data_IF_341064786704
#
_entry.id   IF_341064786704
#
_cell.length_a   1.000
_cell.length_b   1.000
_cell.length_c   1.000
_cell.angle_alpha   90.00
_cell.angle_beta   90.00
_cell.angle_gamma   90.00
#
_symmetry.space_group_name_H-M   'P 1'
#
loop_
_entity.id
_entity.type
_entity.pdbx_description
1 polymer ?
#
# COMPACT_ATOMS: atom_id res chain seq x y z
N UNK A 1 -67.14 -34.33 72.40
CA UNK A 1 -68.14 -34.95 71.72
C UNK A 1 -68.27 -34.99 69.82
N UNK A 2 -68.48 -35.98 70.00
CA UNK A 2 -68.33 -36.66 68.60
C UNK A 2 -67.51 -36.38 67.23
N UNK A 3 -67.06 -36.75 66.67
CA UNK A 3 -67.20 -39.05 65.87
C UNK A 3 -67.22 -38.43 64.23
N UNK A 4 -66.35 -38.93 63.72
CA UNK A 4 -66.12 -38.95 61.98
C UNK A 4 -65.47 -38.01 61.25
N UNK A 5 -64.51 -38.63 60.32
CA UNK A 5 -63.93 -39.47 59.78
C UNK A 5 -64.49 -39.86 58.48
N UNK A 6 -63.64 -39.71 57.37
CA UNK A 6 -63.19 -40.29 55.75
C UNK A 6 -61.70 -40.31 55.35
N UNK A 7 -61.74 -41.34 55.35
CA UNK A 7 -60.25 -41.63 54.79
C UNK A 7 -60.45 -41.70 53.42
N UNK A 8 -59.38 -41.54 52.75
CA UNK A 8 -58.46 -42.50 51.47
C UNK A 8 -56.92 -41.59 51.08
N UNK A 9 -56.26 -43.03 51.39
CA UNK A 9 -55.27 -42.80 50.53
C UNK A 9 -54.18 -42.48 50.36
N UNK A 10 -52.73 -42.50 50.63
CA UNK A 10 -51.39 -42.12 50.46
C UNK A 10 -50.67 -42.63 49.17
N UNK A 11 -49.82 -42.17 48.25
CA UNK A 11 -48.53 -42.50 48.19
C UNK A 11 -47.29 -41.48 48.38
N UNK A 12 -46.32 -41.86 48.78
CA UNK A 12 -45.02 -41.39 49.11
C UNK A 12 -43.88 -41.72 47.68
N UNK A 13 -43.64 -40.80 47.11
CA UNK A 13 -41.99 -41.41 46.28
C UNK A 13 -41.50 -39.78 45.87
N UNK A 14 -40.28 -40.12 47.06
CA UNK A 14 -38.97 -39.32 46.94
C UNK A 14 -38.32 -38.78 45.45
N UNK A 15 -38.42 -38.23 44.60
CA UNK A 15 -37.38 -37.81 43.64
C UNK A 15 -36.26 -36.52 43.89
N UNK A 16 -35.41 -37.42 44.26
CA UNK A 16 -34.24 -36.90 43.48
C UNK A 16 -33.96 -35.98 42.91
N UNK A 17 -33.44 -34.42 43.07
CA UNK A 17 -33.62 -33.48 42.07
C UNK A 17 -31.73 -33.90 41.37
N UNK A 18 -31.45 -33.93 40.36
CA UNK A 18 -30.13 -33.63 39.37
C UNK A 18 -29.77 -32.44 39.73
N UNK A 19 -28.01 -32.54 40.20
CA UNK A 19 -27.17 -31.41 40.02
C UNK A 19 -26.84 -30.88 38.16
N UNK A 20 -27.49 -29.76 37.88
CA UNK A 20 -26.80 -29.28 36.62
C UNK A 20 -25.57 -29.50 36.59
N UNK A 21 -24.16 -29.61 35.60
CA UNK A 21 -23.46 -29.49 35.31
C UNK A 21 -22.98 -28.30 34.16
N UNK A 22 -22.37 -27.15 35.10
CA UNK A 22 -21.80 -26.24 34.37
C UNK A 22 -21.81 -26.19 32.73
N UNK A 23 -22.35 -25.07 31.95
CA UNK A 23 -22.19 -25.17 30.24
C UNK A 23 -21.05 -24.77 29.93
N UNK A 24 -20.25 -25.83 29.10
CA UNK A 24 -18.85 -25.28 28.11
C UNK A 24 -19.61 -24.08 27.04
N UNK A 25 -19.17 -23.37 26.70
CA UNK A 25 -19.59 -22.19 25.74
C UNK A 25 -18.51 -22.54 24.33
N UNK A 26 -20.00 -23.69 23.54
CA UNK A 26 -19.09 -24.18 22.65
C UNK A 26 -18.72 -23.29 21.56
N UNK A 27 -17.63 -23.56 21.34
CA UNK A 27 -16.80 -22.77 19.99
C UNK A 27 -17.24 -23.00 19.13
N UNK A 28 -17.15 -22.00 18.49
CA UNK A 28 -18.60 -22.00 17.13
C UNK A 28 -17.76 -22.41 15.85
N UNK A 29 -18.15 -23.23 15.09
CA UNK A 29 -17.36 -23.86 13.79
C UNK A 29 -17.18 -22.76 13.32
N UNK A 30 -15.75 -23.18 12.60
CA UNK A 30 -15.16 -21.91 11.57
C UNK A 30 -15.64 -21.96 10.69
N UNK A 31 -16.86 -22.75 10.13
CA UNK A 31 -16.86 -22.62 8.80
C UNK A 31 -18.37 -21.89 9.07
N UNK A 32 -19.20 -21.80 10.17
CA UNK A 32 -20.03 -20.77 10.03
C UNK A 32 -19.39 -19.08 10.48
N UNK A 33 -18.21 -19.16 11.26
CA UNK A 33 -17.49 -18.10 11.34
C UNK A 33 -16.87 -17.81 10.64
N UNK A 34 -16.83 -18.36 9.48
CA UNK A 34 -16.11 -17.94 8.20
C UNK A 34 -17.64 -17.23 7.50
N UNK A 35 -18.48 -18.41 6.83
CA UNK A 35 -19.59 -18.13 6.29
C UNK A 35 -20.74 -16.31 7.01
N UNK A 36 -20.28 -16.19 8.02
CA UNK A 36 -21.18 -15.31 9.07
C UNK A 36 -19.86 -13.91 8.42
N UNK A 37 -18.86 -14.11 8.20
CA UNK A 37 -18.00 -12.94 8.12
C UNK A 37 -17.36 -12.54 6.75
N UNK A 38 -17.00 -13.59 6.52
CA UNK A 38 -17.07 -13.49 4.63
C UNK A 38 -17.67 -12.95 4.01
N UNK A 39 -17.89 -11.12 3.91
CA UNK A 39 -18.88 -10.59 3.24
C UNK A 39 -18.69 -10.79 1.91
N UNK A 40 -17.26 -11.00 1.12
CA UNK A 40 -17.19 -10.31 0.23
C UNK A 40 -17.05 -12.34 -0.93
N UNK A 41 -16.83 -12.97 0.08
CA UNK A 41 -17.00 -14.31 -0.45
C UNK A 41 -15.79 -15.02 -1.22
N UNK A 42 -14.70 -14.90 -0.96
CA UNK A 42 -13.12 -14.89 -1.04
C UNK A 42 -12.51 -16.10 -0.56
N UNK A 43 -13.76 -16.56 0.63
CA UNK A 43 -13.24 -17.76 1.62
C UNK A 43 -12.47 -17.82 2.80
N UNK A 44 -12.06 -16.55 3.08
CA UNK A 44 -11.21 -15.64 3.22
C UNK A 44 -11.99 -14.38 4.63
N UNK A 45 -11.63 -14.13 5.90
CA UNK A 45 -11.81 -13.09 6.71
C UNK A 45 -10.82 -11.78 7.14
N UNK A 46 -11.12 -11.03 5.87
CA UNK A 46 -10.16 -9.70 6.02
C UNK A 46 -10.61 -8.77 7.22
N UNK A 47 -9.68 -8.07 7.32
CA UNK A 47 -9.29 -7.19 8.75
C UNK A 47 -10.75 -6.28 8.53
N UNK A 48 -11.15 -5.84 7.83
CA UNK A 48 -12.51 -5.00 7.37
C UNK A 48 -13.76 -6.14 7.79
N UNK A 49 -13.59 -7.21 7.79
CA UNK A 49 -14.81 -8.10 7.76
C UNK A 49 -14.82 -8.62 9.34
N UNK A 50 -13.77 -8.14 9.86
CA UNK A 50 -13.52 -8.74 11.37
C UNK A 50 -14.20 -8.25 12.59
N UNK A 51 -15.27 -8.84 12.89
CA UNK A 51 -15.93 -7.31 13.95
C UNK A 51 -15.34 -7.93 15.05
N UNK A 52 -14.53 -8.53 15.56
CA UNK A 52 -13.71 -8.33 16.89
C UNK A 52 -12.90 -7.32 17.01
N UNK A 53 -12.01 -7.11 18.22
CA UNK A 53 -10.66 -6.47 18.23
C UNK A 53 -9.71 -6.81 17.22
N UNK A 54 -8.74 -6.38 16.92
CA UNK A 54 -7.64 -6.22 16.03
C UNK A 54 -6.28 -7.22 17.04
N UNK A 55 -6.73 -6.82 18.13
CA UNK A 55 -5.51 -7.76 18.82
C UNK A 55 -6.16 -9.46 18.89
N UNK A 56 -7.44 -9.84 18.61
CA UNK A 56 -7.58 -10.98 18.21
C UNK A 56 -7.22 -11.20 16.85
N UNK A 57 -7.44 -10.49 15.85
CA UNK A 57 -7.32 -11.02 14.31
C UNK A 57 -5.63 -11.45 14.46
N UNK A 58 -5.02 -10.42 14.90
CA UNK A 58 -3.52 -10.98 14.93
C UNK A 58 -2.99 -11.95 15.72
N UNK A 59 -3.98 -12.54 16.16
CA UNK A 59 -3.56 -13.71 17.07
C UNK A 59 -3.93 -14.64 16.50
N UNK A 60 -5.10 -14.62 15.69
CA UNK A 60 -5.42 -15.67 15.07
C UNK A 60 -4.72 -16.00 13.18
N UNK A 61 -4.21 -14.76 12.62
CA UNK A 61 -3.24 -14.79 11.74
C UNK A 61 -2.24 -14.94 11.73
N UNK A 62 -1.51 -16.65 11.84
CA UNK A 62 -0.13 -16.95 11.89
C UNK A 62 0.50 -17.01 10.82
N UNK A 63 -0.63 -17.31 9.66
CA UNK A 63 1.12 -16.55 8.78
C UNK A 63 1.03 -15.34 8.44
N UNK A 64 0.77 -14.17 8.71
CA UNK A 64 0.71 -12.65 9.00
C UNK A 64 0.13 -12.32 7.68
N UNK A 65 -0.48 -12.86 6.56
CA UNK A 65 -1.20 -12.66 5.67
C UNK A 65 -1.75 -10.99 5.42
N UNK A 66 -2.59 -10.97 6.43
CA UNK A 66 -3.98 -10.15 6.85
C UNK A 66 -4.87 -10.40 6.51
N UNK A 67 -5.52 -11.89 6.52
CA UNK A 67 -6.84 -12.76 6.24
C UNK A 67 -6.58 -13.84 7.30
N UNK A 68 -7.70 -14.03 7.83
CA UNK A 68 -7.97 -15.91 8.62
C UNK A 68 -8.88 -16.69 7.67
N UNK A 69 -7.81 -17.59 7.35
CA UNK A 69 -8.16 -18.38 6.39
C UNK A 69 -9.05 -19.50 7.36
N UNK A 70 -9.61 -20.72 7.33
CA UNK A 70 -10.42 -21.46 8.09
C UNK A 70 -9.20 -22.49 9.42
N UNK A 71 -8.35 -22.83 8.48
CA UNK A 71 -7.48 -23.00 9.23
C UNK A 71 -6.76 -22.44 10.42
N UNK A 72 -6.96 -21.39 10.69
CA UNK A 72 -6.82 -20.40 11.75
C UNK A 72 -7.39 -19.84 12.54
N UNK A 73 -9.05 -20.18 12.24
CA UNK A 73 -10.08 -19.76 12.93
C UNK A 73 -10.37 -20.98 14.10
N UNK A 74 -10.47 -20.44 15.65
CA UNK A 74 -11.20 -21.62 16.58
C UNK A 74 -11.98 -22.17 16.50
N UNK A 75 -11.94 -23.81 16.46
CA UNK A 75 -12.78 -25.08 16.26
C UNK A 75 -12.22 -26.07 15.04
N UNK A 76 -11.46 -25.55 14.35
CA UNK A 76 -10.68 -26.25 13.29
C UNK A 76 -10.37 -27.91 14.18
N UNK A 77 -10.86 -28.92 14.09
CA UNK A 77 -10.93 -30.05 14.67
C UNK A 77 -9.68 -30.89 13.60
N UNK A 78 -8.99 -30.43 12.83
CA UNK A 78 -7.77 -30.74 12.24
C UNK A 78 -6.36 -30.90 12.93
N UNK A 79 -6.68 -30.07 13.73
CA UNK A 79 -5.86 -30.27 14.89
C UNK A 79 -5.65 -31.35 16.21
N UNK A 80 -5.02 -32.03 15.69
CA UNK A 80 -5.38 -33.29 16.84
C UNK A 80 -4.82 -34.57 16.06
N UNK A 81 -3.46 -34.30 15.39
CA UNK A 81 -2.27 -35.56 15.65
C UNK A 81 -1.39 -34.81 14.24
N UNK A 82 -0.09 -34.55 14.73
CA UNK A 82 1.01 -34.80 14.70
C UNK A 82 2.07 -34.40 15.78
N UNK A 83 2.48 -35.09 16.81
CA UNK A 83 3.48 -35.02 17.53
C UNK A 83 4.65 -34.56 16.75
N UNK A 84 5.80 -33.92 17.67
CA UNK A 84 6.89 -33.15 17.15
C UNK A 84 7.49 -34.39 17.43
N UNK A 85 8.23 -34.82 16.99
CA UNK A 85 9.98 -35.43 17.76
C UNK A 85 10.78 -34.06 17.02
N UNK A 86 11.44 -33.69 18.22
CA UNK A 86 12.27 -32.41 18.09
C UNK A 86 13.46 -32.42 17.33
N UNK A 87 13.24 -32.13 16.31
CA UNK A 87 14.44 -32.04 15.10
C UNK A 87 14.04 -30.56 15.29
N UNK A 88 15.38 -29.60 15.86
CA UNK A 88 15.87 -28.14 15.43
C UNK A 88 15.94 -27.51 14.32
N UNK A 89 14.75 -27.12 13.89
CA UNK A 89 14.01 -26.65 12.89
C UNK A 89 15.32 -25.06 12.85
N UNK A 90 16.32 -25.74 12.14
CA UNK A 90 17.09 -24.30 11.20
C UNK A 90 15.97 -23.43 10.70
N UNK A 91 15.78 -22.53 10.94
CA UNK A 91 15.19 -21.34 9.71
C UNK A 91 15.20 -21.70 8.78
N UNK A 92 14.53 -22.21 8.17
CA UNK A 92 14.44 -22.33 6.31
C UNK A 92 13.26 -20.75 5.92
N UNK A 93 14.31 -19.97 5.65
CA UNK A 93 13.84 -18.74 5.08
C UNK A 93 12.83 -19.28 3.01
N UNK A 94 11.93 -19.82 3.32
CA UNK A 94 10.99 -20.20 2.31
C UNK A 94 12.05 -19.67 0.95
N UNK A 95 12.56 -20.18 0.46
CA UNK A 95 13.38 -19.55 -0.82
C UNK A 95 12.79 -18.80 -1.41
N UNK A 96 13.14 -17.60 -1.89
CA UNK A 96 12.37 -17.08 -2.97
C UNK A 96 12.56 -17.19 -4.26
N UNK A 97 11.08 -17.70 -5.06
CA UNK A 97 11.20 -18.13 -6.33
C UNK A 97 12.33 -17.55 -7.39
N UNK A 98 13.43 -18.44 -8.14
CA UNK A 98 14.16 -19.20 -8.95
C UNK A 98 14.29 -18.43 -9.85
N UNK A 99 13.56 -17.12 -10.63
CA UNK A 99 13.61 -16.82 -11.71
C UNK A 99 13.68 -15.11 -11.78
N UNK A 100 13.33 -14.50 -10.68
CA UNK A 100 13.24 -12.75 -10.45
C UNK A 100 14.21 -12.29 -10.38
N UNK A 101 14.24 -11.07 -10.55
CA UNK A 101 15.60 -10.10 -10.58
C UNK A 101 15.98 -9.93 -8.66
N UNK A 102 17.00 -10.33 -8.45
CA UNK A 102 17.62 -11.13 -6.72
C UNK A 102 18.43 -9.32 -6.24
N UNK A 103 18.24 -8.71 -6.92
CA UNK A 103 18.68 -7.26 -6.16
C UNK A 103 17.73 -7.06 -5.27
N UNK A 104 18.18 -5.35 -4.72
CA UNK A 104 17.13 -4.90 -3.97
C UNK A 104 16.06 -4.24 -4.79
N UNK A 105 14.90 -4.06 -4.09
CA UNK A 105 13.68 -2.72 -4.36
C UNK A 105 13.59 -2.27 -3.16
N UNK A 106 13.18 -0.67 -4.14
CA UNK A 106 12.59 0.48 -2.91
C UNK A 106 11.44 0.85 -3.84
N UNK A 107 9.83 0.88 -2.94
CA UNK A 107 9.06 1.38 -3.17
C UNK A 107 8.89 2.62 -2.74
N UNK A 108 9.38 3.42 -3.82
CA UNK A 108 9.45 4.56 -3.91
C UNK A 108 8.26 6.07 -3.71
N UNK A 109 6.93 5.38 -3.31
CA UNK A 109 5.92 5.90 -3.23
C UNK A 109 4.76 4.27 -2.68
N UNK A 110 4.73 4.86 -1.68
CA UNK A 110 3.06 4.22 -0.88
C UNK A 110 2.34 5.21 -0.41
N UNK A 111 1.41 4.60 0.79
CA UNK A 111 0.67 5.40 1.52
C UNK A 111 -0.10 4.79 2.42
N UNK A 112 -0.82 4.85 3.24
CA UNK A 112 -1.14 4.01 3.72
C UNK A 112 -3.06 4.83 4.64
N UNK A 113 -3.98 4.15 4.37
CA UNK A 113 -5.07 4.76 5.28
C UNK A 113 -5.50 4.52 6.34
N UNK A 114 -6.66 4.46 7.23
CA UNK A 114 -7.31 4.47 8.13
C UNK A 114 -7.65 2.79 8.22
N UNK A 115 -7.55 2.16 7.01
CA UNK A 115 -7.97 0.38 7.37
C UNK A 115 -6.74 -0.35 7.61
N UNK A 116 -5.81 0.12 6.96
CA UNK A 116 -4.58 -0.25 6.42
C UNK A 116 -3.95 -0.66 7.74
N UNK A 117 -3.82 -2.57 7.76
CA UNK A 117 -2.59 -2.65 9.40
C UNK A 117 -1.11 -2.01 9.31
N UNK A 118 -0.87 -0.74 9.76
CA UNK A 118 0.64 -0.53 10.20
C UNK A 118 1.32 -1.64 10.38
N UNK A 119 1.29 -2.57 11.46
CA UNK A 119 2.03 -3.42 11.89
C UNK A 119 2.30 -4.50 10.54
N UNK A 120 1.67 -4.75 9.86
CA UNK A 120 1.46 -5.65 8.66
C UNK A 120 2.81 -5.52 7.27
N UNK A 121 2.91 -4.21 7.25
CA UNK A 121 3.51 -3.37 6.28
C UNK A 121 5.11 -4.00 6.43
N UNK A 122 5.91 -4.40 7.40
CA UNK A 122 7.48 -4.50 7.43
C UNK A 122 6.97 -6.36 6.85
N UNK A 123 6.28 -7.22 7.37
CA UNK A 123 6.21 -8.69 7.09
C UNK A 123 5.85 -8.57 5.33
N UNK A 124 4.97 -7.63 5.17
CA UNK A 124 4.91 -7.97 3.69
C UNK A 124 6.04 -7.33 2.97
N UNK A 125 6.49 -6.40 3.16
CA UNK A 125 8.30 -6.32 2.53
C UNK A 125 9.00 -7.11 3.28
N UNK A 126 9.28 -7.67 3.66
CA UNK A 126 10.53 -8.48 4.09
C UNK A 126 9.99 -10.57 2.83
N UNK A 127 8.34 -9.90 2.65
CA UNK A 127 8.35 -11.56 2.25
C UNK A 127 8.12 -11.15 0.78
N UNK A 128 8.09 -10.38 0.41
CA UNK A 128 8.54 -9.08 -0.52
C UNK A 128 9.99 -8.89 -1.63
N UNK A 129 10.91 -9.05 -0.35
CA UNK A 129 12.03 -9.06 -0.33
C UNK A 129 12.34 -7.59 -0.71
N UNK A 130 11.46 -6.72 -0.51
CA UNK A 130 11.81 -4.84 -1.00
C UNK A 130 12.26 -4.45 0.31
N UNK A 131 13.35 -3.57 0.24
CA UNK A 131 14.85 -3.08 1.46
C UNK A 131 13.79 -2.14 1.87
N UNK A 132 13.37 -0.99 0.98
CA UNK A 132 12.85 0.20 1.62
C UNK A 132 11.18 0.48 1.14
N UNK A 133 10.64 1.70 1.39
CA UNK A 133 9.38 2.18 0.99
C UNK A 133 9.60 3.96 1.76
N UNK A 134 8.88 4.44 0.80
CA UNK A 134 8.81 5.99 0.94
C UNK A 134 7.40 6.15 1.40
N UNK A 135 7.08 5.94 2.36
CA UNK A 135 5.70 5.56 3.08
C UNK A 135 4.99 7.18 3.67
N UNK A 136 3.78 7.45 3.13
CA UNK A 136 2.86 8.22 4.46
C UNK A 136 1.99 7.95 3.92
N UNK A 137 0.82 8.86 5.05
CA UNK A 137 -0.27 8.62 5.20
C UNK A 137 -1.32 9.08 4.40
N UNK A 138 -2.52 8.59 3.79
CA UNK A 138 -3.95 9.45 3.43
C UNK A 138 -4.85 9.06 4.13
N UNK A 139 -6.21 10.12 3.62
CA UNK A 139 -7.08 10.26 4.21
C UNK A 139 -7.06 10.84 6.08
N UNK A 140 -7.77 10.38 6.38
CA UNK A 140 -8.13 10.37 8.66
C UNK A 140 -7.01 9.88 8.89
N UNK A 141 -5.99 8.63 8.24
CA UNK A 141 -4.66 7.99 9.11
C UNK A 141 -4.13 9.32 9.34
N UNK A 142 -3.27 9.48 10.37
CA UNK A 142 -2.71 9.99 11.56
C UNK A 142 -1.35 10.11 11.03
N UNK A 143 -0.55 11.01 10.56
CA UNK A 143 0.92 11.07 10.31
C UNK A 143 1.73 10.08 10.95
N UNK A 144 1.67 10.37 12.68
CA UNK A 144 2.05 9.39 13.81
C UNK A 144 2.47 7.97 13.26
N UNK A 145 1.37 7.65 12.84
CA UNK A 145 1.83 6.12 12.47
C UNK A 145 2.74 5.53 11.82
N UNK A 146 3.05 6.32 10.74
CA UNK A 146 4.37 6.29 9.55
C UNK A 146 5.29 6.53 10.75
N UNK A 147 5.44 7.83 11.05
CA UNK A 147 6.14 7.62 12.29
C UNK A 147 7.14 7.33 13.14
N UNK A 148 5.88 6.66 13.84
CA UNK A 148 6.62 5.44 14.81
C UNK A 148 6.86 4.18 13.90
N UNK A 149 6.57 4.06 13.02
CA UNK A 149 6.83 2.55 12.26
C UNK A 149 8.22 3.15 11.96
N UNK A 150 8.33 4.20 11.18
CA UNK A 150 10.04 5.08 10.99
C UNK A 150 10.83 4.69 12.43
N UNK A 151 10.17 5.49 13.33
CA UNK A 151 11.34 5.06 13.99
C UNK A 151 11.40 3.66 15.10
N UNK A 152 10.72 2.84 14.57
CA UNK A 152 11.18 1.71 15.18
C UNK A 152 12.09 0.62 13.76
N UNK A 153 11.90 1.34 12.40
CA UNK A 153 12.66 0.61 11.62
C UNK A 153 13.12 1.58 10.78
N UNK A 154 14.06 2.18 11.00
CA UNK A 154 14.80 3.81 10.47
C UNK A 154 15.50 2.83 8.90
N UNK A 155 15.99 1.67 8.85
CA UNK A 155 16.36 1.64 7.51
C UNK A 155 15.24 0.84 6.17
N UNK A 156 14.34 0.74 6.58
CA UNK A 156 13.06 0.10 6.17
C UNK A 156 12.06 1.04 5.70
N UNK A 157 11.76 2.43 5.96
CA UNK A 157 10.64 3.32 6.42
C UNK A 157 11.44 5.07 6.28
N UNK A 158 11.11 5.36 4.98
CA UNK A 158 11.39 6.39 4.58
C UNK A 158 10.31 7.46 4.83
N UNK A 159 10.12 8.39 5.92
CA UNK A 159 8.57 9.10 6.18
C UNK A 159 8.48 10.13 5.18
N UNK A 160 7.26 10.06 4.52
CA UNK A 160 6.97 11.23 3.60
C UNK A 160 5.83 12.13 4.02
N UNK A 161 6.04 12.90 3.91
CA UNK A 161 4.82 14.21 4.80
C UNK A 161 3.87 14.06 3.99
N UNK A 162 2.15 14.19 4.51
CA UNK A 162 1.40 14.11 4.14
C UNK A 162 1.04 15.75 3.23
N UNK A 163 0.56 15.62 2.08
CA UNK A 163 0.22 16.36 1.24
C UNK A 163 -0.97 16.89 0.87
N UNK A 164 -1.77 15.97 0.73
CA UNK A 164 -3.21 15.86 0.67
C UNK A 164 -4.36 16.05 1.55
N UNK A 165 -4.06 17.35 2.51
CA UNK A 165 -4.93 17.74 3.45
C UNK A 165 -6.12 18.58 3.50
N UNK A 166 -6.99 18.60 4.31
CA UNK A 166 -8.32 18.99 4.22
C UNK A 166 -8.21 20.54 3.48
N UNK A 167 -6.71 21.27 4.09
CA UNK A 167 -6.49 22.59 4.00
C UNK A 167 -5.69 22.89 2.69
N UNK A 168 -5.22 22.07 2.53
CA UNK A 168 -4.48 21.72 0.76
C UNK A 168 -5.70 21.80 -0.39
N UNK A 169 -6.84 21.09 -0.25
CA UNK A 169 -7.96 20.45 -1.21
C UNK A 169 -9.13 22.00 -0.79
N UNK A 170 -9.16 21.98 0.38
CA UNK A 170 -10.16 23.43 0.20
C UNK A 170 -9.63 24.90 0.14
N UNK A 171 -8.22 24.76 -0.50
CA UNK A 171 -7.52 25.87 -0.81
C UNK A 171 -7.59 26.99 0.40
N UNK A 172 -7.39 26.66 1.43
CA UNK A 172 -7.45 27.42 2.86
C UNK A 172 -6.37 28.46 2.82
N UNK A 173 -6.57 29.65 3.10
CA UNK A 173 -4.73 30.34 3.18
C UNK A 173 -3.92 30.06 4.43
N UNK A 174 -4.52 28.80 5.56
CA UNK A 174 -3.77 28.39 6.60
C UNK A 174 -3.03 27.34 5.77
N UNK A 175 -3.35 26.97 5.01
CA UNK A 175 -2.61 25.61 4.16
C UNK A 175 -1.45 25.55 4.58
N UNK A 176 -0.65 26.56 3.96
CA UNK A 176 1.21 27.20 3.82
C UNK A 176 1.39 26.72 5.77
N UNK A 177 1.46 27.56 6.18
CA UNK A 177 1.44 27.73 7.84
C UNK A 177 1.40 26.23 8.59
N UNK A 178 0.11 25.33 8.13
CA UNK A 178 -0.22 24.75 8.50
C UNK A 178 0.90 22.97 7.70
N UNK A 179 1.25 23.00 6.60
CA UNK A 179 2.39 22.42 5.99
C UNK A 179 3.58 22.56 6.91
N UNK A 180 4.01 23.98 6.74
CA UNK A 180 5.63 23.84 7.13
C UNK A 180 5.45 23.46 8.68
N UNK A 181 4.91 24.04 9.54
CA UNK A 181 4.44 23.41 10.57
C UNK A 181 4.70 21.95 10.82
N UNK A 182 3.92 20.82 10.01
CA UNK A 182 4.41 19.61 10.52
C UNK A 182 5.75 19.26 9.83
N UNK A 183 6.35 19.73 8.42
CA UNK A 183 7.33 19.90 8.18
C UNK A 183 8.98 19.78 8.94
N UNK A 184 8.77 20.87 9.85
CA UNK A 184 9.52 21.20 10.44
C UNK A 184 9.52 20.56 12.08
N UNK A 185 8.42 19.63 12.08
CA UNK A 185 7.99 18.90 13.35
C UNK A 185 8.86 17.97 13.63
N UNK A 186 8.65 16.97 12.49
CA UNK A 186 9.51 15.94 12.11
C UNK A 186 10.65 15.77 11.05
N UNK A 187 11.50 14.82 11.22
CA UNK A 187 12.48 14.60 10.25
C UNK A 187 11.81 13.98 8.64
N UNK A 188 10.96 14.53 8.28
CA UNK A 188 10.41 13.81 6.87
C UNK A 188 11.70 14.01 5.67
N UNK A 189 11.62 12.77 5.01
CA UNK A 189 12.84 12.45 4.23
C UNK A 189 12.26 12.73 2.33
N UNK A 190 10.77 13.11 2.24
CA UNK A 190 10.25 13.30 1.64
C UNK A 190 8.58 13.84 1.26
N UNK A 191 8.32 14.35 0.56
CA UNK A 191 6.50 14.38 0.81
C UNK A 191 5.62 13.71 -0.26
N UNK A 192 4.94 13.18 -0.21
CA UNK A 192 3.80 12.64 -0.79
C UNK A 192 3.18 13.96 -2.05
N UNK A 193 2.58 12.76 -3.07
CA UNK A 193 2.68 13.73 -4.23
C UNK A 193 1.53 14.51 -4.21
N UNK A 194 1.24 15.15 -5.33
CA UNK A 194 0.29 16.86 -5.30
C UNK A 194 -0.34 16.53 -6.53
N UNK A 195 -1.14 16.07 -6.18
CA UNK A 195 -2.77 15.98 -7.03
C UNK A 195 -3.17 17.48 -7.81
N UNK A 196 -2.26 17.24 -8.92
CA UNK A 196 -2.33 18.53 -9.34
C UNK A 196 -3.98 18.46 -10.70
N UNK A 197 -3.89 16.87 -11.22
CA UNK A 197 -5.05 16.55 -12.06
C UNK A 197 -5.86 15.75 -11.72
N UNK A 198 -6.56 15.27 -11.17
CA UNK A 198 -7.56 14.11 -11.09
C UNK A 198 -8.87 13.88 -11.04
N UNK A 199 -9.33 12.73 -12.19
CA UNK A 199 -10.69 12.54 -12.31
C UNK A 199 -11.43 12.41 -10.90
N UNK A 200 -12.50 12.90 -10.84
CA UNK A 200 -13.20 12.11 -9.04
C UNK A 200 -13.03 10.69 -8.90
N UNK A 201 -12.95 9.88 -8.34
CA UNK A 201 -13.38 8.46 -8.08
C UNK A 201 -13.88 7.89 -6.68
N UNK A 202 -15.11 8.05 -7.16
CA UNK A 202 -16.64 8.12 -6.10
C UNK A 202 -16.16 6.73 -5.16
N UNK A 203 -16.16 5.59 -5.79
CA UNK A 203 -16.01 4.08 -4.87
C UNK A 203 -14.89 4.02 -4.01
N UNK A 204 -13.78 5.15 -3.94
CA UNK A 204 -12.78 5.61 -2.87
C UNK A 204 -12.89 6.61 -2.26
N UNK A 205 -14.29 7.17 -2.42
CA UNK A 205 -14.10 8.99 -2.09
C UNK A 205 -12.74 9.82 -2.93
N UNK A 206 -12.21 9.61 -3.37
CA UNK A 206 -10.91 10.58 -3.89
C UNK A 206 -11.85 11.57 -4.97
N UNK A 207 -11.20 12.78 -4.70
CA UNK A 207 -12.26 14.25 -5.51
C UNK A 207 -11.36 14.25 -6.69
N UNK A 208 -12.09 15.10 -7.52
CA UNK A 208 -11.68 15.99 -8.37
C UNK A 208 -10.88 17.11 -8.32
N UNK A 209 -9.52 16.91 -8.90
CA UNK A 209 -8.68 18.14 -9.33
C UNK A 209 -8.08 18.62 -10.08
N UNK A 210 -8.20 20.03 -10.49
CA UNK A 210 -7.68 20.94 -11.73
C UNK A 210 -6.81 21.91 -11.24
N UNK A 211 -5.88 21.72 -10.99
CA UNK A 211 -4.39 22.46 -10.60
C UNK A 211 -3.40 22.89 -11.58
N UNK A 212 -3.57 23.88 -12.50
CA UNK A 212 -2.61 24.46 -13.17
C UNK A 212 -1.33 24.09 -12.22
N UNK A 213 -0.26 24.22 -13.65
CA UNK A 213 1.75 24.21 -12.92
C UNK A 213 1.84 25.25 -12.24
N UNK A 214 1.27 26.59 -12.41
CA UNK A 214 1.40 27.90 -12.03
C UNK A 214 0.61 28.16 -10.86
N UNK A 215 -0.24 27.30 -10.39
CA UNK A 215 -1.06 27.65 -9.08
C UNK A 215 -0.47 27.79 -8.06
N UNK A 216 -0.99 29.10 -7.10
CA UNK A 216 0.06 29.22 -6.02
C UNK A 216 0.70 27.90 -4.72
N UNK A 217 -0.27 27.91 -5.06
CA UNK A 217 0.15 25.87 -3.98
C UNK A 217 0.89 24.75 -4.63
N UNK A 218 1.30 24.81 -5.60
CA UNK A 218 2.31 24.13 -6.29
C UNK A 218 3.47 24.52 -6.23
N UNK A 219 3.87 26.11 -5.72
CA UNK A 219 4.80 27.04 -5.79
C UNK A 219 5.54 26.75 -4.01
N UNK A 220 4.32 26.26 -3.37
CA UNK A 220 4.48 25.68 -1.34
C UNK A 220 5.25 24.47 -1.82
N UNK A 221 5.10 23.70 -2.52
CA UNK A 221 5.94 22.48 -2.23
C UNK A 221 7.16 22.34 -2.85
N UNK A 222 6.78 23.45 -4.48
CA UNK A 222 8.27 23.07 -4.87
C UNK A 222 9.37 23.96 -4.63
N UNK A 223 9.50 25.00 -3.80
CA UNK A 223 10.02 25.69 -2.82
C UNK A 223 11.00 24.73 -1.12
N UNK A 224 9.84 23.83 -0.56
CA UNK A 224 10.13 22.60 -0.28
C UNK A 224 10.99 21.91 -0.66
N UNK A 225 10.65 21.71 -2.06
CA UNK A 225 11.64 20.27 -2.48
C UNK A 225 12.80 20.68 -3.11
N UNK A 226 13.37 22.38 -3.15
CA UNK A 226 14.17 23.23 -3.13
C UNK A 226 14.78 23.08 -2.07
N UNK A 227 14.04 23.78 -0.94
CA UNK A 227 15.31 23.69 0.35
C UNK A 227 15.74 22.39 0.91
N UNK A 228 14.80 21.98 1.29
CA UNK A 228 15.02 19.98 1.50
C UNK A 228 15.70 19.47 0.57
N UNK A 229 16.31 19.47 -0.52
CA UNK A 229 16.63 18.68 -1.31
C UNK A 229 16.49 17.20 -2.21
N UNK A 230 15.54 16.85 -1.61
CA UNK A 230 14.32 16.15 -2.12
C UNK A 230 13.15 16.16 -3.40
N UNK A 231 13.05 15.03 -3.74
CA UNK A 231 11.81 15.38 -5.36
C UNK A 231 11.11 16.07 -4.74
N UNK A 232 10.33 16.92 -5.86
CA UNK A 232 8.81 17.20 -6.29
C UNK A 232 7.64 15.93 -7.32
N UNK A 233 7.10 15.72 -6.29
CA UNK A 233 6.20 14.89 -7.03
C UNK A 233 4.88 15.44 -7.52
N UNK A 234 4.97 15.00 -8.65
CA UNK A 234 3.43 15.95 -9.04
C UNK A 234 2.80 14.68 -9.78
N UNK A 235 1.17 14.57 -9.20
CA UNK A 235 0.16 13.65 -9.74
C UNK A 235 -0.76 14.40 -11.15
N UNK A 236 -0.43 14.12 -12.37
CA UNK A 236 -1.03 14.21 -13.38
C UNK A 236 -1.87 13.33 -14.18
N UNK A 237 -3.13 12.85 -14.14
CA UNK A 237 -4.12 11.98 -14.93
C UNK A 237 -4.04 12.75 -16.42
N UNK A 238 -3.05 12.41 -17.40
CA UNK A 238 -3.06 13.22 -18.52
C UNK A 238 -4.73 12.53 -19.44
N UNK A 239 -4.76 11.37 -19.39
CA UNK A 239 -5.77 10.44 -19.45
C UNK A 239 -7.42 11.17 -19.22
N UNK A 240 -7.24 12.03 -17.86
CA UNK A 240 -8.80 12.69 -17.94
C UNK A 240 -9.00 14.10 -18.19
N UNK A 241 -8.43 14.34 -19.04
CA UNK A 241 -7.84 16.27 -19.22
C UNK A 241 -8.75 16.40 -20.40
N UNK A 242 -9.26 15.36 -21.69
CA UNK A 242 -9.65 16.02 -22.67
C UNK A 242 -9.16 16.97 -23.64
N UNK A 243 -9.73 17.90 -24.55
CA UNK A 243 -9.17 19.25 -24.74
C UNK A 243 -8.48 20.03 -23.77
N UNK A 244 -8.46 20.03 -22.75
CA UNK A 244 -7.29 20.55 -21.93
C UNK A 244 -5.99 19.81 -21.84
N UNK A 245 -5.69 18.97 -22.71
CA UNK A 245 -4.40 18.35 -22.47
C UNK A 245 -3.35 19.26 -23.28
N UNK A 246 -3.84 19.58 -24.15
CA UNK A 246 -2.49 20.47 -24.96
C UNK A 246 -2.52 21.96 -24.29
N UNK A 247 -2.83 22.36 -23.87
CA UNK A 247 -3.08 23.59 -23.06
C UNK A 247 -2.38 23.18 -22.00
N UNK A 248 -2.44 22.26 -20.65
CA UNK A 248 -2.42 21.80 -19.71
C UNK A 248 -0.27 21.26 -20.08
N UNK A 249 -0.36 20.75 -20.86
CA UNK A 249 1.15 20.30 -21.05
C UNK A 249 2.40 21.40 -21.51
N UNK A 250 1.59 22.37 -22.12
CA UNK A 250 2.25 23.72 -22.71
C UNK A 250 2.81 24.53 -21.80
N UNK A 251 1.57 24.42 -20.66
CA UNK A 251 2.20 24.77 -18.62
C UNK A 251 3.19 24.30 -18.36
N UNK A 252 2.96 22.73 -18.68
CA UNK A 252 3.94 21.89 -17.64
C UNK A 252 5.11 22.24 -18.36
N UNK A 253 5.14 21.96 -19.88
CA UNK A 253 6.93 22.21 -20.13
C UNK A 253 7.31 23.51 -19.60
N UNK A 254 6.68 24.35 -19.52
CA UNK A 254 6.92 25.76 -19.15
C UNK A 254 7.47 25.70 -17.57
N UNK A 255 6.88 25.05 -16.75
CA UNK A 255 7.17 24.50 -15.41
C UNK A 255 8.12 23.50 -15.54
N UNK A 256 8.53 22.65 -15.92
CA UNK A 256 9.22 22.07 -15.75
C UNK A 256 10.79 23.02 -16.30
N UNK A 257 10.71 23.65 -17.78
CA UNK A 257 11.77 24.67 -17.98
C UNK A 257 12.11 25.53 -17.09
N UNK A 258 11.24 25.78 -16.24
CA UNK A 258 11.78 27.32 -15.52
C UNK A 258 12.48 26.52 -13.64
N UNK A 259 11.85 25.23 -13.47
CA UNK A 259 12.50 24.53 -12.54
C UNK A 259 13.19 23.44 -12.57
N UNK A 260 14.90 23.94 -13.61
CA UNK A 260 15.96 22.67 -13.58
C UNK A 260 16.37 22.41 -12.16
N UNK A 261 16.61 23.08 -11.57
CA UNK A 261 17.16 22.79 -10.26
C UNK A 261 16.82 21.97 -9.29
N UNK A 262 15.30 21.78 -9.27
CA UNK A 262 14.78 20.52 -8.55
C UNK A 262 14.38 19.46 -9.55
N UNK A 263 15.00 17.91 -9.14
CA UNK A 263 14.23 16.83 -9.58
C UNK A 263 12.40 16.95 -9.23
N UNK A 264 11.57 16.72 -10.89
CA UNK A 264 10.36 16.38 -10.66
C UNK A 264 9.97 14.94 -11.42
N UNK A 265 9.32 14.33 -10.32
CA UNK A 265 8.73 13.03 -10.64
C UNK A 265 7.44 13.10 -10.81
N UNK A 266 7.28 12.58 -12.35
CA UNK A 266 5.68 12.34 -12.68
C UNK A 266 5.45 10.82 -12.29
N UNK A 267 4.34 10.78 -11.19
CA UNK A 267 3.98 9.57 -10.65
C UNK A 267 2.73 9.24 -11.86
N UNK A 268 2.77 7.53 -11.51
CA UNK A 268 1.61 6.73 -12.50
C UNK A 268 2.10 6.85 -13.96
N UNK A 269 3.19 7.39 -14.39
CA UNK A 269 3.70 8.02 -15.60
C UNK A 269 3.23 8.95 -16.22
N UNK A 270 2.22 9.82 -15.53
CA UNK A 270 1.19 10.54 -15.96
C UNK A 270 0.03 9.85 -16.95
N UNK A 271 -0.48 8.94 -16.56
CA UNK A 271 -0.87 8.09 -17.67
C UNK A 271 -0.01 8.60 -19.61
N UNK A 272 0.65 8.75 -19.31
CA UNK A 272 1.25 8.84 -20.64
C UNK A 272 1.86 7.62 -21.10
N UNK A 273 1.74 8.02 -22.82
CA UNK A 273 2.28 6.97 -23.81
C UNK A 273 3.80 7.23 -23.97
N UNK A 274 4.21 6.32 -24.04
CA UNK A 274 6.07 5.99 -24.70
C UNK A 274 6.54 7.25 -25.47
N UNK A 275 5.54 7.61 -26.48
CA UNK A 275 6.27 8.32 -27.19
C UNK A 275 5.81 10.12 -26.67
N UNK A 276 5.03 9.96 -25.77
CA UNK A 276 5.02 11.23 -25.29
C UNK A 276 6.24 11.26 -24.01
N UNK A 277 6.25 10.71 -23.51
CA UNK A 277 7.51 10.50 -22.37
C UNK A 277 8.75 10.65 -23.03
N UNK A 278 8.86 10.16 -24.43
CA UNK A 278 10.11 10.14 -24.56
C UNK A 278 10.25 11.63 -25.77
N UNK A 279 9.41 12.31 -25.90
CA UNK A 279 9.31 13.86 -26.23
C UNK A 279 9.97 14.43 -25.18
N UNK A 280 9.59 14.00 -24.03
CA UNK A 280 9.78 15.26 -22.74
C UNK A 280 10.84 15.24 -21.67
N UNK A 281 11.31 13.61 -22.36
CA UNK A 281 12.86 13.75 -21.38
C UNK A 281 14.36 14.38 -21.64
N UNK A 282 14.19 14.44 -23.23
CA UNK A 282 15.35 14.74 -23.61
C UNK A 282 15.78 16.42 -23.32
N UNK A 283 14.91 17.10 -23.22
CA UNK A 283 13.97 18.78 -23.51
C UNK A 283 14.04 18.92 -21.52
N UNK A 284 13.83 18.08 -20.68
CA UNK A 284 13.61 18.69 -19.51
C UNK A 284 14.23 17.54 -18.56
N UNK A 285 15.56 17.61 -18.17
CA UNK A 285 17.00 17.25 -17.52
C UNK A 285 16.33 16.69 -16.30
N UNK A 286 15.60 17.51 -15.26
CA UNK A 286 15.13 17.46 -14.15
C UNK A 286 13.62 16.30 -13.96
N UNK A 287 13.13 16.11 -15.44
CA UNK A 287 11.96 15.58 -15.18
C UNK A 287 12.03 13.84 -14.94
N UNK A 288 11.31 12.83 -14.21
CA UNK A 288 12.06 11.58 -13.78
C UNK A 288 10.29 10.81 -14.14
N UNK A 289 10.20 9.41 -14.05
CA UNK A 289 9.01 9.33 -14.40
C UNK A 289 8.81 8.02 -13.05
N UNK A 290 7.71 7.73 -12.10
CA UNK A 290 7.35 7.09 -11.04
C UNK A 290 6.74 5.66 -11.79
N UNK A 291 6.56 4.52 -11.58
CA UNK A 291 6.20 3.60 -12.33
C UNK A 291 4.71 2.76 -11.68
N UNK A 292 4.16 3.85 -10.68
CA UNK A 292 3.22 3.19 -9.76
C UNK A 292 2.07 3.25 -10.74
N UNK A 293 1.42 1.48 -10.30
CA UNK A 293 0.22 1.38 -11.49
C UNK A 293 0.39 1.15 -12.62
N UNK A 294 1.82 1.48 -13.25
CA UNK A 294 2.30 0.96 -14.48
C UNK A 294 2.36 -0.83 -15.21
N UNK A 295 1.46 -2.05 -14.44
CA UNK A 295 1.97 -3.02 -14.39
C UNK A 295 0.26 -3.97 -14.75
N UNK A 296 0.08 -5.18 -15.05
CA UNK A 296 -0.89 -5.58 -15.31
C UNK A 296 -1.43 -6.09 -13.79
N UNK A 297 -1.43 -6.11 -12.86
CA UNK A 297 -2.00 -6.51 -11.66
C UNK A 297 -2.54 -5.32 -11.34
N UNK A 298 -2.44 -3.66 -11.45
CA UNK A 298 -2.89 -2.75 -11.40
C UNK A 298 -3.86 -2.14 -12.03
N UNK A 299 -3.28 -2.76 -13.54
CA UNK A 299 -4.57 -1.95 -14.55
C UNK A 299 -5.23 -3.05 -15.47
N UNK A 300 -5.25 -4.63 -14.81
CA UNK A 300 -6.39 -5.66 -15.40
C UNK A 300 -7.90 -5.21 -14.29
N UNK A 301 -7.29 -4.82 -13.37
CA UNK A 301 -8.62 -4.30 -11.93
C UNK A 301 -9.41 -3.41 -11.66
N UNK A 302 -9.41 -2.48 -13.13
CA UNK A 302 -9.71 -0.72 -13.26
C UNK A 302 -10.47 -0.96 -14.59
N UNK A 303 -10.96 0.14 -14.98
CA UNK A 303 -11.08 0.81 -16.13
C UNK A 303 -9.97 2.12 -15.92
N UNK A 304 -9.62 2.19 -15.00
CA UNK A 304 -8.32 3.20 -15.17
C UNK A 304 -7.65 3.75 -16.77
N UNK A 305 -7.10 4.90 -17.35
CA UNK A 305 -6.55 4.50 -18.21
C UNK A 305 -4.64 4.67 -18.05
N UNK A 306 -4.20 3.76 -17.11
CA UNK A 306 -3.16 3.34 -16.32
C UNK A 306 -2.19 3.07 -17.43
N UNK A 307 -0.76 3.56 -17.26
CA UNK A 307 0.21 3.18 -18.97
C UNK A 307 0.75 2.11 -18.79
N UNK A 308 0.57 0.99 -19.69
CA UNK A 308 1.07 -0.38 -19.63
C UNK A 308 2.16 -0.65 -19.83
N UNK A 309 2.75 -0.81 -18.48
CA UNK A 309 4.87 -0.41 -19.44
C UNK A 309 5.01 -2.04 -19.40
N UNK A 310 4.25 -2.36 -18.67
CA UNK A 310 4.71 -4.16 -19.08
C UNK A 310 3.07 -5.21 -19.48
N UNK A 311 3.39 -6.17 -20.29
CA UNK A 311 2.43 -6.85 -20.85
C UNK A 311 3.35 -8.35 -20.80
N UNK A 312 2.59 -9.27 -20.28
CA UNK A 312 2.99 -10.58 -20.26
C UNK A 312 4.48 -10.93 -19.35
N UNK A 313 4.23 -10.29 -18.36
CA UNK A 313 5.91 -10.15 -17.47
C UNK A 313 7.08 -9.53 -17.59
N UNK A 314 6.72 -8.81 -19.26
CA UNK A 314 7.72 -8.15 -19.57
C UNK A 314 7.81 -6.78 -20.10
N UNK A 315 8.66 -6.08 -20.15
CA UNK A 315 8.16 -4.45 -20.64
C UNK A 315 7.56 -4.35 -22.12
N UNK A 316 7.01 -3.74 -22.15
CA UNK A 316 6.29 -3.40 -23.76
C UNK A 316 7.24 -2.88 -24.63
N UNK A 317 7.39 -2.97 -25.69
CA UNK A 317 8.86 -3.00 -26.64
C UNK A 317 9.18 -1.36 -26.98
N UNK A 318 8.08 -0.32 -26.49
CA UNK A 318 8.29 0.38 -26.64
C UNK A 318 9.07 1.41 -25.12
N UNK A 319 8.72 0.91 -24.50
CA UNK A 319 8.88 0.98 -22.98
C UNK A 319 10.06 0.55 -22.54
N UNK A 320 10.49 -0.76 -23.23
CA UNK A 320 11.78 -1.35 -23.40
C UNK A 320 13.18 -0.29 -23.59
N UNK A 321 12.57 -0.16 -24.69
CA UNK A 321 13.55 1.15 -25.50
C UNK A 321 13.96 2.29 -24.80
N UNK A 322 12.59 3.03 -24.05
CA UNK A 322 13.06 4.10 -23.25
C UNK A 322 13.37 3.92 -22.44
N UNK A 323 13.47 2.96 -22.05
CA UNK A 323 14.09 2.78 -19.84
C UNK A 323 15.36 2.48 -20.20
N UNK A 324 15.49 1.35 -21.26
CA UNK A 324 17.25 0.97 -21.58
C UNK A 324 18.42 2.44 -21.75
N UNK A 325 17.58 3.52 -22.58
CA UNK A 325 18.17 4.69 -23.47
C UNK A 325 17.98 6.03 -22.44
N UNK A 326 17.72 5.70 -21.21
CA UNK A 326 16.81 6.79 -20.03
C UNK A 326 17.40 6.01 -19.05
N UNK A 327 18.21 5.30 -18.28
CA UNK A 327 18.61 4.36 -16.90
C UNK A 327 18.36 5.12 -15.61
N UNK A 328 18.33 6.45 -15.39
CA UNK A 328 18.31 7.06 -15.00
C UNK A 328 17.46 7.94 -14.36
N UNK A 329 16.20 7.69 -15.26
CA UNK A 329 14.86 8.73 -15.41
C UNK A 329 13.81 8.01 -15.09
N UNK A 330 13.70 6.96 -14.61
CA UNK A 330 12.48 5.75 -14.49
C UNK A 330 12.99 5.24 -12.65
N UNK A 331 11.98 5.63 -11.70
CA UNK A 331 11.90 5.50 -10.58
C UNK A 331 10.97 4.21 -10.28
N UNK A 332 10.75 2.53 -9.39
CA UNK A 332 10.41 1.94 -9.27
C UNK A 332 9.44 2.73 -8.10
N UNK A 333 7.94 2.36 -7.99
CA UNK A 333 6.89 2.52 -7.30
C UNK A 333 5.93 1.36 -7.31
N UNK A 334 5.25 1.41 -5.76
CA UNK A 334 3.84 0.89 -6.57
C UNK A 334 2.85 1.22 -5.86
N UNK A 335 2.73 2.49 -5.15
CA UNK A 335 1.49 3.42 -5.32
C UNK A 335 0.35 2.42 -4.51
N UNK A 336 0.81 2.04 -3.54
CA UNK A 336 0.17 1.15 -2.65
C UNK A 336 -0.75 2.53 -1.58
N UNK A 337 -2.38 2.44 -1.43
CA UNK A 337 -2.59 3.66 -0.94
C UNK A 337 -4.00 3.34 -0.09
N UNK A 338 -5.02 1.61 -0.25
CA UNK A 338 -5.60 1.64 0.35
C UNK A 338 -5.17 0.10 0.93
N UNK A 339 -5.93 0.02 2.29
CA UNK A 339 -5.72 -1.70 2.84
C UNK A 339 -5.54 -2.79 1.73
N UNK A 340 -6.89 -2.47 0.71
CA UNK A 340 -6.58 -3.37 -0.30
C UNK A 340 -5.47 -3.85 -1.68
N UNK A 341 -4.86 -2.73 -1.24
CA UNK A 341 -3.73 -2.04 -2.23
C UNK A 341 -2.62 -3.24 -1.42
N UNK A 342 -2.57 -3.21 -0.66
CA UNK A 342 -1.53 -4.13 0.42
C UNK A 342 -1.98 -5.12 0.47
N UNK A 343 -2.85 -5.61 1.15
CA UNK A 343 -3.51 -6.96 1.29
C UNK A 343 -3.39 -8.29 -0.24
N UNK A 344 -4.23 -7.31 -1.22
CA UNK A 344 -4.39 -8.38 -2.30
C UNK A 344 -2.93 -7.96 -3.53
N UNK A 345 -2.85 -6.41 -4.14
CA UNK A 345 -2.21 -6.43 -4.89
C UNK A 345 -0.42 -6.10 -4.53
N UNK A 346 -0.25 -5.90 -3.40
CA UNK A 346 1.29 -5.85 -3.53
C UNK A 346 2.42 -7.05 -3.82
N UNK A 347 1.75 -8.06 -2.80
CA UNK A 347 3.00 -9.23 -3.73
C UNK A 347 2.37 -9.55 -5.28
N UNK A 348 2.23 -9.57 -5.35
CA UNK A 348 1.66 -10.09 -7.38
C UNK A 348 2.39 -8.91 -8.02
N UNK A 349 2.34 -7.60 -7.26
CA UNK A 349 3.05 -6.73 -8.13
C UNK A 349 4.54 -6.61 -7.81
N UNK A 350 4.92 -6.87 -6.85
CA UNK A 350 6.26 -6.98 -6.60
C UNK A 350 7.45 -8.22 -7.11
N UNK A 351 6.38 -9.58 -7.56
CA UNK A 351 6.72 -10.40 -8.23
C UNK A 351 6.71 -10.20 -9.91
N UNK A 352 5.64 -9.25 -10.38
CA UNK A 352 5.82 -8.92 -11.95
C UNK A 352 7.00 -8.33 -12.35
N UNK A 353 7.14 -7.53 -10.82
CA UNK A 353 8.20 -6.58 -11.59
C UNK A 353 9.88 -6.99 -11.23
N UNK A 354 10.12 -7.84 -10.63
CA UNK A 354 10.79 -8.78 -9.83
C UNK A 354 11.35 -9.64 -11.37
N UNK A 355 10.39 -9.98 -12.67
CA UNK A 355 10.16 -11.02 -13.50
C UNK A 355 10.69 -9.82 -14.25
N UNK A 356 10.15 -8.52 -14.92
CA UNK A 356 10.37 -8.04 -15.63
C UNK A 356 11.61 -6.79 -15.75
N UNK A 357 12.42 -6.99 -14.21
CA UNK A 357 13.65 -6.25 -14.21
C UNK A 357 14.47 -7.26 -14.48
N UNK A 358 14.37 -8.29 -15.31
CA UNK A 358 14.94 -9.45 -15.52
C UNK A 358 15.32 -9.60 -17.20
N UNK A 359 14.24 -8.81 -17.57
CA UNK A 359 14.22 -8.17 -19.08
C UNK A 359 15.07 -7.62 -20.25
N UNK A 360 15.86 -6.62 -18.83
CA UNK A 360 16.16 -5.42 -19.38
C UNK A 360 18.11 -5.57 -18.75
N UNK A 361 19.04 -4.91 -19.76
CA UNK A 361 20.00 -4.96 -18.92
C UNK A 361 20.60 -4.69 -16.89
N UNK A 362 21.74 -5.55 -16.40
CA UNK A 362 21.65 -5.40 -15.20
C UNK A 362 21.47 -3.78 -14.25
N UNK A 363 22.39 -3.14 -15.16
CA UNK A 363 22.68 -1.81 -14.73
C UNK A 363 21.38 -0.94 -14.48
N UNK A 364 20.48 -1.14 -15.91
CA UNK A 364 19.47 -0.50 -15.95
C UNK A 364 18.48 -0.92 -14.64
N UNK A 365 18.74 -2.14 -14.66
CA UNK A 365 17.40 -2.70 -13.56
C UNK A 365 17.96 -2.36 -12.51
N UNK A 366 18.89 -2.21 -12.06
CA UNK A 366 19.98 -1.51 -10.76
C UNK A 366 19.19 -0.63 -10.48
N UNK A 367 19.19 0.46 -11.43
CA UNK A 367 18.97 1.87 -11.34
C UNK A 367 17.47 1.96 -11.41
N UNK A 368 16.63 1.64 -11.90
CA UNK A 368 15.41 0.98 -12.29
C UNK A 368 14.40 1.12 -10.68
N UNK A 369 15.53 -0.26 -10.18
CA UNK A 369 14.89 -1.16 -8.87
C UNK A 369 14.84 -0.17 -7.54
N UNK A 370 16.63 0.19 -7.48
CA UNK A 370 16.50 1.25 -6.18
C UNK A 370 17.29 2.64 -6.76
N UNK A 371 18.77 2.01 -7.45
CA UNK A 371 19.77 3.29 -7.74
C UNK A 371 19.08 4.64 -7.86
N UNK A 372 18.50 5.05 -8.39
CA UNK A 372 17.38 6.24 -8.88
C UNK A 372 16.63 6.68 -7.84
N UNK A 373 16.02 5.68 -6.98
CA UNK A 373 15.92 6.52 -5.55
C UNK A 373 16.56 6.78 -4.48
N UNK A 374 17.48 5.90 -4.50
CA UNK A 374 18.79 6.45 -3.87
C UNK A 374 19.47 7.80 -4.08
N UNK A 375 19.77 7.72 -5.13
CA UNK A 375 20.51 9.34 -5.81
C UNK A 375 19.25 10.16 -5.38
N UNK A 376 18.13 10.24 -5.65
CA UNK A 376 16.73 11.19 -5.90
C UNK A 376 16.52 11.55 -4.56
N UNK A 377 16.30 10.77 -3.30
CA UNK A 377 16.21 11.14 -2.13
C UNK A 377 17.25 11.21 -1.17
N UNK A 378 18.36 10.87 -1.43
CA UNK A 378 19.63 10.94 -0.66
C UNK A 378 19.65 9.54 0.24
N UNK A 379 18.99 8.54 0.06
CA UNK A 379 18.79 7.11 1.29
C UNK A 379 20.00 6.69 0.31
N UNK A 380 20.18 5.64 2.32
CA UNK A 380 21.30 5.17 2.56
C UNK A 380 20.97 3.26 1.59
N UNK A 381 22.29 3.05 0.82
CA UNK A 381 22.27 2.20 -0.04
C UNK A 381 20.88 0.80 0.30
N UNK A 382 20.54 0.27 -0.40
CA UNK A 382 19.34 -0.55 -0.06
C UNK A 382 19.78 -1.75 0.09
N UNK A 383 19.78 -2.71 0.88
CA UNK A 383 20.35 -4.36 0.93
C UNK A 383 18.86 -5.03 1.15
N UNK A 384 18.93 -5.49 0.40
CA UNK A 384 17.67 -6.95 0.57
C UNK A 384 17.48 -7.57 1.78
N UNK A 385 16.42 -7.64 2.20
CA UNK A 385 15.90 -8.27 3.78
C UNK A 385 16.30 -9.34 3.71
#
# INVERSE_FOLDING_TARGET
MRLLVFRLIAVFLVASVPMMKSGEAQAKDPKQILKAMDRNGDGKISRKEWKKNKKAFKKLDRNGDSYLTIEELPGDKRTGSSGGTKRAAKTRTAAAPSGGWQGPLIDAHSQIDEDTDVDTIIPMLDQAGVAQVILSTRFQQPSSDVLELAARHPDRIIPAAKSKTKAFTKNTGKFPGMFFKELERHDYRAVAEIIMWHAAKKKVGAGKATMDPDDPRVAVFMDTARQKGFPFIAHVEFGAMGGAKSRYMKKLETFLAANRDVPIGMIHMGQLKAGDAARLLPKHPNLFFITSHSNPVAYNDTSQPWTRMIVDEKFAPAWEKLVIANPTRFVLAFDNVFAFHWEKNFLPQVKVWRQTLTTIPDDVAHALAHGNAERLWKLPPAVRP
#
